data_IF_340478022868
#
_entry.id   IF_340478022868
#
_cell.length_a   1.000
_cell.length_b   1.000
_cell.length_c   1.000
_cell.angle_alpha   90.00
_cell.angle_beta   90.00
_cell.angle_gamma   90.00
#
_symmetry.space_group_name_H-M   'P 1'
#
loop_
_entity.id
_entity.type
_entity.pdbx_description
1 polymer ?
#
# COMPACT_ATOMS: atom_id res chain seq x y z
N UNK A 1 -16.59 -30.49 -11.14
CA UNK A 1 -15.84 -29.86 -12.71
C UNK A 1 -15.50 -28.20 -11.13
N UNK A 2 -13.96 -28.49 -11.32
CA UNK A 2 -13.25 -27.41 -10.46
C UNK A 2 -13.61 -26.11 -11.68
N UNK A 3 -14.18 -25.22 -11.06
CA UNK A 3 -13.79 -24.02 -11.42
C UNK A 3 -13.18 -23.19 -10.58
N UNK A 4 -11.53 -23.59 -10.71
CA UNK A 4 -10.41 -22.84 -10.08
C UNK A 4 -10.37 -21.41 -11.05
N UNK A 5 -10.68 -20.59 -9.75
CA UNK A 5 -10.59 -18.96 -10.03
C UNK A 5 -8.94 -18.47 -10.49
N UNK A 6 -9.18 -18.09 -11.68
CA UNK A 6 -7.98 -17.24 -12.37
C UNK A 6 -8.36 -16.04 -12.61
N UNK A 7 -8.88 -15.73 -11.40
CA UNK A 7 -8.41 -13.45 -11.68
C UNK A 7 -6.77 -13.57 -11.47
N UNK A 8 -6.60 -14.12 -12.73
CA UNK A 8 -5.07 -13.09 -13.48
C UNK A 8 -5.21 -11.64 -13.26
N UNK A 9 -5.54 -11.62 -12.71
CA UNK A 9 -4.85 -9.68 -12.34
C UNK A 9 -3.32 -9.94 -12.76
N UNK A 10 -3.08 -9.97 -14.64
CA UNK A 10 -1.64 -9.96 -14.90
C UNK A 10 -0.98 -8.89 -14.11
N UNK A 11 0.29 -9.67 -13.28
CA UNK A 11 1.22 -8.81 -12.49
C UNK A 11 2.19 -8.31 -13.64
N UNK A 12 1.88 -7.21 -13.61
CA UNK A 12 2.65 -6.12 -14.68
C UNK A 12 4.07 -5.97 -14.05
N UNK A 13 5.20 -6.44 -14.80
CA UNK A 13 6.57 -6.14 -13.86
C UNK A 13 6.89 -4.77 -13.96
N UNK A 14 6.04 -3.88 -14.71
CA UNK A 14 5.86 -2.57 -14.56
C UNK A 14 5.39 -1.92 -13.58
N UNK A 15 4.08 -2.68 -12.63
CA UNK A 15 4.12 -2.38 -10.91
C UNK A 15 5.04 -2.50 -10.40
N UNK A 16 5.61 -3.80 -10.19
CA UNK A 16 6.87 -4.24 -9.22
C UNK A 16 8.21 -3.23 -9.79
N UNK A 17 8.36 -2.84 -11.13
CA UNK A 17 9.80 -1.74 -11.13
C UNK A 17 8.89 -0.49 -10.50
N UNK A 18 7.39 0.05 -10.55
CA UNK A 18 7.38 0.89 -10.71
C UNK A 18 7.50 1.85 -8.63
N UNK A 19 6.57 0.76 -8.11
CA UNK A 19 6.75 0.49 -6.64
C UNK A 19 8.78 0.56 -6.23
N UNK A 20 9.40 -0.33 -6.64
CA UNK A 20 10.64 -0.17 -6.49
C UNK A 20 11.30 1.57 -6.96
N UNK A 21 11.08 1.85 -7.95
CA UNK A 21 11.41 3.23 -8.56
C UNK A 21 11.20 4.33 -7.71
N UNK A 22 9.04 4.47 -7.23
CA UNK A 22 8.68 5.33 -6.13
C UNK A 22 9.83 5.44 -5.29
N UNK A 23 9.72 4.48 -4.35
CA UNK A 23 10.22 3.40 -3.10
C UNK A 23 11.59 4.53 -2.96
N UNK A 24 12.43 4.13 -4.02
CA UNK A 24 13.49 4.89 -4.11
C UNK A 24 14.01 6.40 -4.28
N UNK A 25 12.88 7.25 -4.98
CA UNK A 25 13.00 8.62 -5.01
C UNK A 25 12.53 9.14 -3.99
N UNK A 26 11.27 8.11 -3.25
CA UNK A 26 10.93 8.92 -1.88
C UNK A 26 12.33 9.01 -1.11
N UNK A 27 13.11 7.75 -0.50
CA UNK A 27 13.98 7.59 0.04
C UNK A 27 14.81 8.44 -0.09
N UNK A 28 15.36 8.82 -1.17
CA UNK A 28 16.46 10.09 -1.63
C UNK A 28 16.06 11.17 -1.55
N UNK A 29 14.90 11.61 -1.87
CA UNK A 29 13.74 13.42 -1.73
C UNK A 29 13.36 13.22 0.10
N UNK A 30 13.70 12.70 0.95
CA UNK A 30 12.79 12.58 2.28
C UNK A 30 13.22 14.69 2.71
N UNK A 31 14.36 15.17 2.42
CA UNK A 31 14.84 16.26 2.77
C UNK A 31 14.62 17.43 1.57
N UNK A 32 13.95 16.91 0.47
CA UNK A 32 13.60 17.65 -0.32
C UNK A 32 12.57 18.87 -0.58
N UNK A 33 11.67 19.66 -1.11
CA UNK A 33 10.74 20.21 -1.12
C UNK A 33 9.71 19.67 -1.08
N UNK A 34 8.55 20.47 -0.26
CA UNK A 34 7.31 19.68 0.69
C UNK A 34 6.17 19.24 -0.54
N UNK A 35 6.24 20.00 -1.63
CA UNK A 35 5.83 19.53 -2.87
C UNK A 35 6.04 18.74 -4.13
N UNK A 36 8.09 18.28 -3.89
CA UNK A 36 8.28 17.01 -4.50
C UNK A 36 8.00 15.86 -3.53
N UNK A 37 7.83 16.06 -2.35
CA UNK A 37 7.65 15.11 -1.39
C UNK A 37 6.14 14.31 -1.23
N UNK A 38 5.11 15.32 -1.53
CA UNK A 38 3.68 15.33 -1.78
C UNK A 38 3.47 14.30 -3.23
N UNK A 39 4.12 14.99 -4.00
CA UNK A 39 3.74 14.02 -5.01
C UNK A 39 4.32 13.26 -4.99
N UNK A 40 5.41 12.74 -4.82
CA UNK A 40 6.01 10.97 -4.48
C UNK A 40 4.76 10.12 -3.66
N UNK A 41 4.57 10.97 -2.44
CA UNK A 41 3.33 10.24 -1.64
C UNK A 41 1.25 9.79 -2.46
N UNK A 42 1.39 11.06 -3.34
CA UNK A 42 0.29 11.04 -3.86
C UNK A 42 0.30 9.80 -4.81
N UNK A 43 1.55 9.85 -5.60
CA UNK A 43 2.34 8.58 -6.75
C UNK A 43 1.72 7.20 -5.88
N UNK A 44 2.24 7.10 -4.83
CA UNK A 44 2.51 5.78 -4.37
C UNK A 44 1.45 5.45 -3.29
N UNK A 45 0.32 6.31 -3.28
CA UNK A 45 -0.78 6.40 -2.86
C UNK A 45 -1.72 5.86 -3.76
N UNK A 46 -1.79 6.34 -4.92
CA UNK A 46 -2.55 5.94 -5.86
C UNK A 46 -2.21 4.30 -6.48
N UNK A 47 -0.72 3.86 -6.57
CA UNK A 47 -0.73 2.77 -6.35
C UNK A 47 -1.06 1.88 -5.15
N UNK A 48 -1.02 1.84 -4.68
CA UNK A 48 -1.58 1.29 -2.73
C UNK A 48 -2.64 1.13 -3.10
N UNK A 49 -3.72 2.21 -3.60
CA UNK A 49 -5.25 1.67 -3.62
C UNK A 49 -6.05 0.89 -4.86
N UNK A 50 -4.96 0.38 -5.64
CA UNK A 50 -5.42 -0.75 -7.03
C UNK A 50 -4.86 -1.89 -6.52
N UNK A 51 -4.12 -1.92 -5.32
CA UNK A 51 -3.42 -3.18 -5.06
C UNK A 51 -4.64 -4.18 -4.08
N UNK A 52 -4.41 -5.39 -4.88
CA UNK A 52 -5.32 -6.12 -3.56
C UNK A 52 -5.05 -6.72 -2.15
N UNK A 53 -5.78 -7.06 -1.42
CA UNK A 53 -5.31 -7.57 -0.34
C UNK A 53 -4.72 -8.91 -0.66
N UNK A 54 -3.41 -9.39 0.00
CA UNK A 54 -2.47 -10.03 -0.41
C UNK A 54 -1.59 -10.18 -1.67
N UNK A 55 -1.37 -9.26 -2.08
CA UNK A 55 -0.71 -9.41 -3.37
C UNK A 55 0.25 -10.02 -3.63
N UNK A 56 0.83 -10.57 -4.75
CA UNK A 56 1.37 -11.63 -5.52
C UNK A 56 3.30 -11.02 -4.34
N UNK A 57 4.20 -11.89 -4.36
CA UNK A 57 5.34 -11.71 -3.37
C UNK A 57 6.32 -11.37 -4.12
N UNK A 58 6.11 -10.87 -5.16
CA UNK A 58 7.04 -9.95 -6.05
C UNK A 58 6.30 -8.52 -6.04
N UNK A 59 5.54 -8.24 -5.36
CA UNK A 59 4.63 -6.99 -5.48
C UNK A 59 4.93 -6.91 -3.74
N UNK A 60 4.49 -7.71 -3.19
CA UNK A 60 5.10 -7.58 -1.90
C UNK A 60 6.39 -7.24 -1.61
N UNK A 61 7.54 -7.67 -2.03
CA UNK A 61 8.74 -7.50 -1.59
C UNK A 61 9.18 -5.78 -3.16
N UNK A 62 8.80 -5.49 -3.42
CA UNK A 62 8.71 -4.23 -3.46
C UNK A 62 8.40 -3.28 -2.76
N UNK A 63 7.61 -3.21 -2.10
CA UNK A 63 6.46 -2.69 -0.96
C UNK A 63 7.72 -2.60 0.26
N UNK A 64 8.18 -2.89 0.58
CA UNK A 64 9.79 -3.54 1.62
C UNK A 64 10.40 -1.73 1.97
N UNK A 65 11.13 -1.59 0.78
CA UNK A 65 11.50 0.04 0.63
C UNK A 65 10.08 1.59 0.66
N UNK A 66 9.36 1.52 -0.10
CA UNK A 66 8.20 2.18 0.32
C UNK A 66 7.60 1.83 1.86
N UNK A 67 7.82 1.21 2.40
CA UNK A 67 6.98 0.97 3.88
C UNK A 67 8.58 1.33 5.00
N UNK A 68 9.63 0.91 4.79
CA UNK A 68 10.90 1.39 5.62
C UNK A 68 10.78 2.61 5.22
N UNK A 69 10.73 3.33 4.12
CA UNK A 69 10.58 5.02 4.37
C UNK A 69 9.90 5.46 4.86
N UNK A 70 8.21 5.48 4.32
CA UNK A 70 7.24 6.03 5.53
C UNK A 70 7.23 5.61 6.86
N UNK A 71 7.50 4.25 7.64
CA UNK A 71 7.70 4.74 8.78
C UNK A 71 9.00 5.23 9.60
N UNK A 72 9.83 5.91 8.63
CA UNK A 72 11.17 6.83 9.30
C UNK A 72 10.53 8.24 9.76
N UNK A 73 11.23 8.42 10.67
CA UNK A 73 11.09 9.72 11.69
C UNK A 73 10.97 10.93 10.92
N UNK A 74 11.65 10.95 9.45
CA UNK A 74 11.65 11.94 8.83
C UNK A 74 10.07 12.37 8.77
N UNK A 75 9.60 11.21 7.99
CA UNK A 75 7.92 11.44 7.57
C UNK A 75 7.52 11.31 8.54
N UNK A 76 7.42 10.54 9.66
CA UNK A 76 6.51 10.71 10.69
C UNK A 76 6.61 11.64 11.63
N UNK A 77 7.73 12.56 11.54
CA UNK A 77 7.54 13.26 12.59
C UNK A 77 7.57 14.88 11.88
N UNK A 78 7.30 14.88 10.31
CA UNK A 78 7.22 16.32 9.55
C UNK A 78 6.52 17.17 9.88
N UNK A 79 7.09 18.42 9.61
CA UNK A 79 6.61 19.76 10.52
C UNK A 79 5.12 19.75 9.68
N UNK A 80 5.34 19.69 8.38
CA UNK A 80 4.41 20.14 7.25
C UNK A 80 2.98 18.41 7.27
N UNK A 81 1.73 19.23 7.79
CA UNK A 81 0.44 18.47 7.83
C UNK A 81 0.38 18.05 6.95
N UNK A 82 0.19 18.13 5.46
CA UNK A 82 -0.12 17.39 3.97
C UNK A 82 0.51 16.27 4.01
N UNK A 83 1.90 16.76 4.61
CA UNK A 83 2.90 15.44 4.25
C UNK A 83 2.88 14.33 4.90
N UNK A 84 2.28 14.84 6.41
CA UNK A 84 1.56 13.79 7.59
C UNK A 84 0.53 13.31 6.79
N UNK A 85 -0.66 14.09 6.31
CA UNK A 85 -2.43 13.61 6.12
C UNK A 85 -1.78 12.02 5.24
N UNK A 86 -0.53 12.57 3.93
CA UNK A 86 -0.38 11.41 2.81
C UNK A 86 -0.12 10.58 3.40
N UNK A 87 1.49 10.19 4.25
CA UNK A 87 1.64 9.20 4.80
C UNK A 87 0.98 8.64 5.54
N UNK A 88 0.07 8.97 6.54
CA UNK A 88 -1.35 8.34 6.95
C UNK A 88 -1.88 7.65 6.01
N UNK A 89 -2.23 8.41 4.80
CA UNK A 89 -2.69 7.54 3.39
C UNK A 89 -2.46 6.84 3.20
N UNK A 90 -1.02 6.28 2.32
CA UNK A 90 -0.22 5.36 2.37
C UNK A 90 -0.32 3.98 3.62
N UNK A 91 -0.01 4.45 4.65
CA UNK A 91 0.06 3.62 5.93
C UNK A 91 -1.53 2.92 6.41
N UNK A 92 -2.03 3.51 5.66
CA UNK A 92 -3.52 2.95 5.71
C UNK A 92 -3.66 1.97 4.72
N UNK A 93 -3.37 2.29 3.32
CA UNK A 93 -3.20 1.74 2.54
C UNK A 93 -2.71 -0.07 2.64
N UNK A 94 -1.27 0.41 2.58
CA UNK A 94 -0.80 -0.45 3.36
C UNK A 94 -1.53 -1.36 4.14
N UNK A 95 -1.70 -1.24 5.20
CA UNK A 95 -2.72 -1.92 6.18
C UNK A 95 -4.00 -2.49 5.68
N UNK A 96 -4.04 -2.13 4.97
CA UNK A 96 -5.51 -2.66 3.83
C UNK A 96 -4.81 -3.85 3.15
N UNK A 97 -4.11 -3.48 2.79
CA UNK A 97 -3.38 -4.75 1.52
C UNK A 97 -2.28 -5.80 2.77
N UNK A 98 -2.22 -5.56 3.91
CA UNK A 98 -1.34 -6.88 4.49
C UNK A 98 -2.40 -7.12 5.79
N UNK A 99 -3.59 -6.62 5.83
CA UNK A 99 -4.83 -7.35 6.17
C UNK A 99 -4.78 -8.84 6.24
N UNK A 100 -4.90 -9.41 7.50
CA UNK A 100 -5.40 -10.85 7.64
C UNK A 100 -6.42 -11.11 6.11
N UNK A 101 -6.90 -12.24 5.83
CA UNK A 101 -7.97 -12.66 5.04
C UNK A 101 -9.58 -12.70 6.30
N UNK A 102 -10.01 -12.50 5.60
CA UNK A 102 -11.57 -12.04 6.53
C UNK A 102 -11.61 -13.04 7.85
N UNK A 103 -11.39 -13.40 8.91
CA UNK A 103 -11.49 -14.18 10.09
C UNK A 103 -13.34 -15.04 9.84
N UNK A 104 -13.75 -14.80 9.33
CA UNK A 104 -15.29 -15.13 9.05
C UNK A 104 -15.80 -15.28 7.74
N UNK A 105 -16.07 -16.34 7.18
CA UNK A 105 -17.08 -16.79 5.44
C UNK A 105 -18.34 -15.87 5.79
N UNK A 106 -18.31 -15.53 4.52
CA UNK A 106 -19.76 -14.37 4.52
C UNK A 106 -20.84 -14.77 5.22
N UNK A 107 -21.00 -16.57 5.12
CA UNK A 107 -22.01 -17.64 5.05
C UNK A 107 -22.45 -16.82 7.22
N UNK A 108 -20.95 -17.33 7.77
CA UNK A 108 -21.35 -17.03 9.24
C UNK A 108 -21.45 -15.31 9.87
N UNK A 109 -21.79 -14.44 8.80
CA UNK A 109 -22.17 -13.33 9.02
C UNK A 109 -23.03 -13.27 9.08
N UNK A 110 -24.16 -13.71 8.65
CA UNK A 110 -25.90 -14.07 8.87
C UNK A 110 -26.46 -14.28 9.85
N UNK A 111 -25.63 -15.03 10.93
CA UNK A 111 -26.26 -16.01 11.82
C UNK A 111 -26.32 -14.41 13.49
N UNK A 112 -25.55 -13.39 13.63
CA UNK A 112 -25.13 -13.05 14.42
C UNK A 112 -25.99 -11.92 14.65
N UNK A 113 -26.91 -11.12 13.79
CA UNK A 113 -27.66 -9.90 13.32
C UNK A 113 -28.96 -10.18 13.76
N UNK A 114 -29.49 -11.85 14.06
CA UNK A 114 -30.97 -12.05 14.87
C UNK A 114 -31.03 -12.46 15.62
N UNK A 115 -30.45 -12.38 17.00
CA UNK A 115 -31.02 -12.58 18.44
C UNK A 115 -32.15 -11.51 18.78
#
# INVERSE_FOLDING_TARGET
MACSTDSIVLIDDDTVNWLRHVGRQLSKNLTSSVDKLLQLLDKLELILSILDHDPPKQIQGSLVLPMKTLISDQLLRHADEDVKISVTACLTQITRITAPDAPYDDELMKVLVLT
#
